data_IF_251758501665
#
_entry.id   IF_251758501665
#
_cell.length_a   1.000
_cell.length_b   1.000
_cell.length_c   1.000
_cell.angle_alpha   90.00
_cell.angle_beta   90.00
_cell.angle_gamma   90.00
#
_symmetry.space_group_name_H-M   'P 1'
#
loop_
_entity.id
_entity.type
_entity.pdbx_description
1 polymer ?
#
# COMPACT_ATOMS: atom_id res chain seq x y z
N UNK A 1 1.93 21.42 -38.50
CA UNK A 1 1.65 20.77 -37.38
C UNK A 1 1.35 19.15 -37.01
N UNK A 2 2.19 18.40 -36.16
CA UNK A 2 2.14 17.38 -36.13
C UNK A 2 0.37 16.70 -35.63
N UNK A 3 -0.43 16.24 -36.18
CA UNK A 3 -1.82 15.88 -35.57
C UNK A 3 -1.84 15.00 -34.70
N UNK A 4 -2.75 15.04 -33.46
CA UNK A 4 -2.52 14.43 -32.98
C UNK A 4 -3.27 13.11 -32.86
N UNK A 5 -2.94 11.98 -32.15
CA UNK A 5 -3.66 10.33 -32.15
C UNK A 5 -4.71 10.27 -32.05
N UNK A 6 -5.73 11.07 -31.66
CA UNK A 6 -7.23 11.24 -31.40
C UNK A 6 -7.65 12.27 -32.39
N UNK A 7 -6.99 12.89 -33.52
CA UNK A 7 -7.67 13.81 -34.48
C UNK A 7 -7.53 12.61 -35.24
N UNK A 8 -6.33 11.78 -35.66
CA UNK A 8 -6.27 10.96 -37.04
C UNK A 8 -7.58 9.42 -36.35
N UNK A 9 -7.23 9.51 -34.98
CA UNK A 9 -8.87 8.11 -34.74
C UNK A 9 -9.52 9.03 -35.37
N UNK A 10 -9.94 9.99 -34.86
CA UNK A 10 -11.41 10.87 -35.75
C UNK A 10 -11.86 10.79 -37.09
N UNK A 11 -10.46 11.37 -37.73
CA UNK A 11 -10.19 11.56 -39.09
C UNK A 11 -10.88 10.42 -39.94
N UNK A 12 -10.05 8.78 -39.17
CA UNK A 12 -10.57 7.50 -39.70
C UNK A 12 -12.04 7.52 -39.71
N UNK A 13 -12.37 7.63 -38.43
CA UNK A 13 -13.78 7.23 -38.48
C UNK A 13 -15.30 8.02 -39.71
N UNK A 14 -14.50 9.06 -39.34
CA UNK A 14 -15.38 10.14 -40.34
C UNK A 14 -15.24 9.77 -41.74
N UNK A 15 -13.67 9.55 -41.99
CA UNK A 15 -13.69 8.66 -43.38
C UNK A 15 -14.08 7.73 -43.73
N UNK A 16 -14.53 6.41 -42.63
CA UNK A 16 -15.19 5.06 -42.66
C UNK A 16 -16.88 5.48 -42.88
N UNK A 17 -17.91 6.24 -42.38
CA UNK A 17 -18.69 6.79 -42.69
C UNK A 17 -18.91 7.63 -43.76
N UNK A 18 -18.35 7.96 -44.77
CA UNK A 18 -17.92 9.03 -45.60
C UNK A 18 -17.80 8.45 -46.76
N UNK A 19 -17.33 7.46 -46.82
CA UNK A 19 -16.72 6.62 -48.18
C UNK A 19 -17.11 5.41 -48.66
N UNK A 20 -18.03 5.11 -49.36
CA UNK A 20 -18.07 3.82 -49.91
C UNK A 20 -17.07 3.00 -49.99
N UNK A 21 -16.46 2.22 -49.40
CA UNK A 21 -14.97 1.28 -49.30
C UNK A 21 -15.52 -0.03 -49.24
N UNK A 22 -14.80 -0.99 -49.76
CA UNK A 22 -15.06 -2.53 -49.61
C UNK A 22 -15.10 -3.17 -47.83
N UNK A 23 -16.36 -3.71 -47.91
CA UNK A 23 -16.35 -4.08 -46.46
C UNK A 23 -15.41 -4.41 -45.63
N UNK A 24 -14.26 -5.46 -46.29
CA UNK A 24 -13.04 -5.84 -45.75
C UNK A 24 -12.18 -4.68 -45.25
N UNK A 25 -12.01 -3.69 -46.25
CA UNK A 25 -11.04 -2.33 -46.00
C UNK A 25 -11.53 -1.39 -45.03
N UNK A 26 -12.95 -1.22 -44.85
CA UNK A 26 -14.23 -0.25 -43.67
C UNK A 26 -13.51 -1.05 -42.44
N UNK A 27 -13.26 -2.81 -42.64
CA UNK A 27 -13.12 -3.21 -41.09
C UNK A 27 -11.81 -2.90 -40.83
N UNK A 28 -10.82 -3.37 -41.44
CA UNK A 28 -9.15 -2.94 -40.80
C UNK A 28 -9.04 -1.21 -40.54
N UNK A 29 -9.84 -0.45 -41.20
CA UNK A 29 -9.73 1.04 -40.88
C UNK A 29 -10.36 1.19 -39.61
N UNK A 30 -11.42 0.33 -39.03
CA UNK A 30 -12.11 0.45 -38.00
C UNK A 30 -11.57 -0.46 -36.88
N UNK A 31 -10.81 -1.51 -36.77
CA UNK A 31 -9.37 -1.72 -36.03
C UNK A 31 -8.53 -1.56 -36.13
N UNK A 32 -8.34 -0.31 -36.89
CA UNK A 32 -7.18 0.30 -36.84
C UNK A 32 -7.15 1.73 -35.54
N UNK A 33 -8.38 2.52 -35.91
CA UNK A 33 -8.90 3.20 -35.19
C UNK A 33 -8.96 2.86 -33.15
N UNK A 34 -9.58 1.49 -33.23
CA UNK A 34 -9.70 0.78 -31.93
C UNK A 34 -8.38 0.73 -31.36
N UNK A 35 -7.24 0.00 -32.28
CA UNK A 35 -5.91 -0.02 -31.69
C UNK A 35 -5.75 1.15 -31.37
N UNK A 36 -5.37 2.50 -31.84
CA UNK A 36 -4.76 4.02 -31.59
C UNK A 36 -5.42 3.80 -30.33
N UNK A 37 -7.01 3.93 -29.86
CA UNK A 37 -7.34 4.37 -29.17
C UNK A 37 -7.17 3.20 -27.49
N UNK A 38 -7.22 2.12 -27.96
CA UNK A 38 -6.32 1.01 -26.80
C UNK A 38 -5.22 1.04 -26.57
N UNK A 39 -3.91 2.15 -27.50
CA UNK A 39 -2.87 1.96 -26.78
C UNK A 39 -2.87 3.58 -25.89
N UNK A 40 -3.32 4.42 -26.35
CA UNK A 40 -4.15 6.13 -25.66
C UNK A 40 -4.43 5.19 -24.16
N UNK A 41 -5.58 4.78 -24.25
CA UNK A 41 -5.59 4.03 -22.67
C UNK A 41 -4.91 3.33 -21.69
N UNK A 42 -3.63 3.03 -23.02
CA UNK A 42 -3.06 1.74 -21.81
C UNK A 42 -1.40 2.85 -21.64
N UNK A 43 -1.76 3.95 -22.44
CA UNK A 43 -0.42 5.15 -22.05
C UNK A 43 -0.98 5.79 -20.98
N UNK A 44 -2.53 6.22 -20.76
CA UNK A 44 -2.83 6.66 -19.95
C UNK A 44 -2.88 5.98 -18.57
N UNK A 45 -3.32 4.57 -18.43
CA UNK A 45 -3.29 3.50 -17.14
C UNK A 45 -1.84 3.45 -17.02
N UNK A 46 -0.68 3.40 -17.92
CA UNK A 46 0.85 3.20 -17.21
C UNK A 46 0.90 4.71 -16.63
N UNK A 47 0.46 5.93 -17.08
CA UNK A 47 0.72 7.24 -16.88
C UNK A 47 0.42 7.34 -15.74
N UNK A 48 -1.05 6.57 -15.10
CA UNK A 48 -1.57 6.74 -13.87
C UNK A 48 -0.85 5.61 -12.77
N UNK A 49 0.04 4.49 -13.34
CA UNK A 49 0.20 3.76 -12.62
C UNK A 49 2.08 4.03 -12.29
N UNK A 50 2.57 4.65 -12.85
CA UNK A 50 3.83 5.49 -12.60
C UNK A 50 3.47 6.52 -11.60
N UNK A 51 1.99 7.26 -11.39
CA UNK A 51 1.68 7.83 -10.32
C UNK A 51 1.50 6.91 -9.43
N UNK A 52 1.00 6.00 -9.44
CA UNK A 52 0.45 5.18 -8.65
C UNK A 52 2.09 4.14 -7.90
N UNK A 53 3.17 4.53 -7.86
CA UNK A 53 4.21 4.22 -7.16
C UNK A 53 3.18 3.75 -5.63
N UNK A 54 3.93 2.59 -5.50
CA UNK A 54 3.48 1.78 -3.90
C UNK A 54 4.12 3.12 -3.01
N UNK A 55 3.42 3.39 -1.85
CA UNK A 55 3.90 4.38 -0.92
C UNK A 55 4.88 3.70 0.08
N UNK A 56 5.72 3.05 -0.22
CA UNK A 56 7.01 2.59 0.47
C UNK A 56 8.39 3.11 0.48
N UNK A 57 8.44 4.49 -0.49
CA UNK A 57 9.36 5.27 -0.15
C UNK A 57 9.56 6.45 -0.54
N UNK A 58 8.49 7.27 -0.51
CA UNK A 58 8.07 8.77 -0.21
C UNK A 58 8.61 10.15 1.03
N UNK A 59 9.82 9.89 0.83
CA UNK A 59 10.55 10.71 1.53
C UNK A 59 10.97 10.95 3.03
N UNK A 60 12.13 11.03 3.24
CA UNK A 60 12.78 11.19 4.54
C UNK A 60 12.59 12.90 4.96
N UNK A 61 11.67 13.60 4.10
CA UNK A 61 11.97 15.25 4.50
C UNK A 61 10.65 15.43 4.48
N UNK A 62 9.86 14.71 4.15
CA UNK A 62 8.21 15.17 4.70
C UNK A 62 7.62 15.63 6.20
N UNK A 63 7.05 17.00 6.18
CA UNK A 63 6.68 18.08 7.69
C UNK A 63 5.75 16.84 8.21
N UNK A 64 5.46 15.56 7.33
CA UNK A 64 4.51 14.61 8.79
C UNK A 64 4.76 13.48 8.69
N UNK A 65 4.59 13.05 9.71
CA UNK A 65 5.36 11.40 9.42
C UNK A 65 3.53 10.27 9.77
N UNK A 66 3.21 9.63 9.34
CA UNK A 66 2.52 8.21 9.57
C UNK A 66 2.43 7.45 11.10
N UNK A 67 1.12 7.17 11.19
CA UNK A 67 1.35 6.42 12.64
C UNK A 67 1.78 5.53 12.82
N UNK A 68 2.14 4.49 11.23
CA UNK A 68 2.95 3.28 11.78
C UNK A 68 4.59 3.77 11.49
N UNK A 69 4.83 4.89 11.17
CA UNK A 69 6.41 5.43 11.45
C UNK A 69 6.60 6.05 12.87
N UNK A 70 5.43 6.02 13.74
CA UNK A 70 5.62 6.75 14.97
C UNK A 70 5.42 5.53 16.33
N UNK A 71 4.59 4.56 15.35
CA UNK A 71 4.45 3.61 16.40
C UNK A 71 6.03 2.58 15.97
N UNK A 72 6.86 2.89 15.01
CA UNK A 72 8.06 2.44 14.39
C UNK A 72 8.90 3.05 15.27
N UNK A 73 9.51 4.12 15.60
CA UNK A 73 10.07 5.06 16.50
C UNK A 73 9.75 4.68 17.58
N UNK A 74 8.35 4.73 18.21
CA UNK A 74 8.42 4.48 19.56
C UNK A 74 8.62 3.06 20.17
N UNK A 75 8.87 2.17 19.21
CA UNK A 75 8.32 0.52 19.94
C UNK A 75 7.14 0.37 20.43
N UNK A 76 5.86 1.33 19.95
CA UNK A 76 4.64 0.87 20.42
C UNK A 76 3.70 0.68 19.43
N UNK A 77 2.70 0.03 19.92
CA UNK A 77 1.56 -0.61 18.90
C UNK A 77 0.96 0.62 17.99
N UNK A 78 0.73 -0.24 16.70
CA UNK A 78 -0.45 1.50 16.11
C UNK A 78 -1.61 1.72 16.87
N UNK A 79 -2.08 0.55 17.07
CA UNK A 79 -3.21 1.04 18.40
C UNK A 79 -2.93 2.05 19.55
N UNK A 80 -1.81 1.94 19.65
CA UNK A 80 -1.13 2.59 21.21
C UNK A 80 -1.08 3.88 20.67
N UNK A 81 -0.45 4.24 19.21
CA UNK A 81 -0.19 5.72 18.57
C UNK A 81 -1.59 6.08 18.69
N UNK A 82 -2.40 5.21 18.08
CA UNK A 82 -4.11 6.13 18.01
C UNK A 82 -4.37 6.50 19.24
N UNK A 83 -4.48 5.10 20.38
CA UNK A 83 -4.91 6.18 21.96
C UNK A 83 -4.00 7.28 22.39
N UNK A 84 -2.70 7.40 22.15
CA UNK A 84 -1.96 8.98 22.22
C UNK A 84 -2.79 9.99 21.57
N UNK A 85 -3.09 10.11 20.23
CA UNK A 85 -3.62 10.84 19.37
C UNK A 85 -5.15 11.15 20.30
N UNK A 86 -5.65 10.41 20.70
CA UNK A 86 -6.85 10.65 21.32
C UNK A 86 -7.05 10.78 22.92
N UNK A 87 -5.74 10.46 23.36
CA UNK A 87 -5.42 11.65 24.63
C UNK A 87 -5.49 12.83 24.52
N UNK A 88 -4.52 13.36 23.11
CA UNK A 88 -4.08 14.27 22.92
C UNK A 88 -2.58 14.24 23.24
N UNK A 89 -2.02 13.68 23.08
CA UNK A 89 -0.50 13.67 23.90
C UNK A 89 0.32 13.54 22.29
N UNK A 90 -0.02 13.34 21.01
CA UNK A 90 0.30 13.89 19.94
C UNK A 90 -0.46 14.79 19.05
N UNK A 91 0.12 15.76 18.71
CA UNK A 91 -0.79 16.84 17.62
C UNK A 91 -1.14 16.52 16.63
N UNK A 92 -1.92 16.48 15.69
CA UNK A 92 -2.77 16.27 14.38
C UNK A 92 -2.98 17.03 13.61
N UNK A 93 -2.92 17.12 12.39
CA UNK A 93 -3.36 18.21 11.94
C UNK A 93 -4.15 17.12 10.93
N UNK A 94 -5.91 17.84 10.64
CA UNK A 94 -6.61 17.65 10.02
C UNK A 94 -6.69 18.11 8.41
N UNK A 95 -5.77 16.96 7.65
CA UNK A 95 -5.99 17.50 6.01
C UNK A 95 -7.79 17.17 5.60
N UNK A 96 -8.28 18.12 5.30
CA UNK A 96 -10.04 18.06 4.22
C UNK A 96 -9.09 17.53 3.04
N UNK A 97 -9.56 16.47 2.63
CA UNK A 97 -9.37 16.31 1.08
C UNK A 97 -11.03 16.08 0.66
N UNK A 98 -11.52 16.54 -0.32
CA UNK A 98 -12.86 16.02 -0.98
C UNK A 98 -12.98 14.48 -0.91
N UNK A 99 -13.83 14.09 0.30
CA UNK A 99 -14.37 12.38 0.26
C UNK A 99 -13.30 11.95 1.16
N UNK A 100 -11.92 12.67 1.98
CA UNK A 100 -11.49 11.78 3.25
C UNK A 100 -11.46 12.71 4.55
N UNK A 101 -10.70 12.72 5.17
CA UNK A 101 -10.29 13.54 6.44
C UNK A 101 -9.08 12.31 7.07
N UNK A 102 -7.70 12.82 6.30
CA UNK A 102 -6.66 12.17 7.26
C UNK A 102 -6.22 12.88 8.37
N UNK A 103 -5.59 12.16 9.34
CA UNK A 103 -5.05 13.17 10.04
C UNK A 103 -3.42 13.02 9.92
N UNK A 104 -2.18 14.06 10.00
CA UNK A 104 -1.02 13.91 9.87
C UNK A 104 -0.58 14.21 11.15
N UNK A 105 0.48 13.58 11.54
CA UNK A 105 1.15 13.70 12.53
C UNK A 105 2.25 14.34 12.54
N UNK A 106 2.75 15.58 13.25
CA UNK A 106 3.60 16.56 12.81
C UNK A 106 5.04 16.15 13.22
N UNK A 107 6.19 15.96 12.36
CA UNK A 107 7.43 15.05 12.92
C UNK A 107 8.20 16.16 13.91
N UNK A 108 7.74 17.39 13.74
CA UNK A 108 8.72 18.45 14.71
C UNK A 108 8.27 18.14 15.88
N UNK A 109 7.50 17.57 16.54
CA UNK A 109 6.82 17.36 17.48
C UNK A 109 7.82 16.19 18.46
N UNK A 110 8.41 15.75 17.80
CA UNK A 110 8.84 14.45 18.13
C UNK A 110 10.82 15.13 18.55
N UNK A 111 11.06 16.43 17.96
CA UNK A 111 12.51 16.64 18.28
C UNK A 111 12.94 17.04 19.54
N UNK A 112 12.05 16.97 20.78
CA UNK A 112 12.49 17.18 22.08
C UNK A 112 13.31 16.47 22.35
N UNK A 113 14.25 16.35 23.32
CA UNK A 113 15.28 15.84 23.99
C UNK A 113 14.31 14.37 24.71
N UNK A 114 13.42 14.95 25.33
CA UNK A 114 12.99 13.52 26.13
C UNK A 114 12.30 12.33 25.00
N UNK A 115 11.93 12.63 23.85
CA UNK A 115 11.59 11.89 22.80
C UNK A 115 12.45 11.19 22.31
N UNK A 116 13.71 12.01 21.59
CA UNK A 116 14.66 11.65 21.26
C UNK A 116 15.44 10.11 21.85
N UNK A 117 15.52 10.83 23.31
CA UNK A 117 16.48 9.54 23.89
C UNK A 117 15.32 8.05 23.85
N UNK A 118 14.28 7.93 24.43
CA UNK A 118 13.62 7.21 23.86
C UNK A 118 13.62 6.45 22.47
N UNK A 119 13.40 6.90 21.26
CA UNK A 119 13.74 6.67 20.23
C UNK A 119 14.88 5.93 20.29
N UNK A 120 16.15 6.26 20.45
CA UNK A 120 17.47 5.66 20.40
C UNK A 120 17.30 4.62 21.41
N UNK A 121 16.72 4.79 22.50
CA UNK A 121 16.89 3.29 23.68
C UNK A 121 16.69 2.52 22.87
N UNK A 122 14.88 2.60 22.34
CA UNK A 122 13.98 1.23 21.03
C UNK A 122 14.87 0.92 19.93
N UNK A 123 15.54 1.92 18.97
CA UNK A 123 16.74 1.71 18.01
C UNK A 123 17.70 0.76 18.40
N UNK A 124 18.37 1.08 19.45
CA UNK A 124 19.46 0.27 20.02
C UNK A 124 18.87 -1.52 20.47
N UNK A 125 18.01 -1.17 21.48
CA UNK A 125 17.40 -2.69 21.31
C UNK A 125 16.61 -3.37 20.45
N UNK A 126 16.22 -2.68 19.08
CA UNK A 126 16.02 -3.51 18.10
C UNK A 126 17.33 -3.78 17.31
N UNK A 127 18.17 -3.11 17.21
CA UNK A 127 19.73 -3.08 16.73
C UNK A 127 20.14 -4.70 17.87
N UNK A 128 20.04 -4.97 18.81
CA UNK A 128 20.76 -5.75 19.82
C UNK A 128 19.95 -7.10 19.07
N UNK A 129 18.28 -6.83 19.31
CA UNK A 129 17.57 -8.13 19.03
C UNK A 129 17.59 -8.31 17.28
N UNK A 130 18.08 -7.98 16.33
CA UNK A 130 18.27 -8.55 15.42
C UNK A 130 19.58 -9.00 15.18
N UNK A 131 20.36 -8.62 15.85
CA UNK A 131 21.81 -9.33 16.12
C UNK A 131 22.02 -11.18 17.30
N UNK A 132 20.57 -11.03 17.73
CA UNK A 132 20.44 -12.92 18.38
C UNK A 132 19.82 -13.45 17.58
N UNK A 133 20.65 -14.33 16.96
CA UNK A 133 19.77 -15.13 16.60
C UNK A 133 18.28 -16.03 17.14
N UNK A 134 17.31 -15.97 16.30
CA UNK A 134 15.90 -16.93 16.94
C UNK A 134 16.59 -18.12 17.64
N UNK A 135 16.24 -18.59 18.95
CA UNK A 135 16.50 -19.54 19.36
C UNK A 135 15.70 -20.24 18.78
N UNK A 136 16.54 -21.35 18.21
CA UNK A 136 15.22 -22.68 17.17
C UNK A 136 14.61 -23.59 18.50
N UNK A 137 13.45 -23.10 18.15
CA UNK A 137 12.15 -23.66 19.07
C UNK A 137 11.92 -25.35 18.51
N UNK A 138 12.49 -25.79 19.79
CA UNK A 138 12.84 -27.37 19.79
C UNK A 138 11.23 -28.07 19.87
N UNK A 139 10.70 -28.39 18.85
CA UNK A 139 9.18 -28.46 18.71
C UNK A 139 8.47 -30.06 19.39
N UNK A 140 9.80 -30.53 20.40
CA UNK A 140 9.24 -32.07 20.58
C UNK A 140 9.62 -32.07 21.98
N UNK A 141 8.59 -31.08 22.72
CA UNK A 141 8.48 -31.07 24.08
C UNK A 141 7.03 -32.34 24.78
N UNK A 142 6.59 -32.49 24.10
CA UNK A 142 5.65 -33.02 24.45
C UNK A 142 5.81 -34.73 23.91
N UNK A 143 6.26 -36.03 24.50
CA UNK A 143 6.02 -37.16 24.25
C UNK A 143 4.84 -37.21 24.48
N UNK A 144 4.14 -37.75 23.83
CA UNK A 144 2.64 -38.52 23.84
C UNK A 144 2.57 -39.66 24.49
N UNK A 145 2.63 -39.83 26.09
CA UNK A 145 2.77 -41.01 26.15
C UNK A 145 1.48 -42.20 25.74
N UNK A 146 1.79 -43.06 25.24
CA UNK A 146 0.64 -43.96 25.04
C UNK A 146 -0.28 -44.12 26.27
N UNK A 147 -0.67 -43.93 27.42
CA UNK A 147 -1.37 -44.02 28.35
C UNK A 147 -2.50 -43.43 28.05
N UNK A 148 -3.01 -42.71 27.49
CA UNK A 148 -4.04 -42.03 27.26
C UNK A 148 -4.79 -43.14 26.41
N UNK A 149 -4.76 -43.57 25.26
CA UNK A 149 -5.55 -45.15 24.66
C UNK A 149 -6.52 -45.71 25.42
N UNK A 150 -6.77 -45.78 26.39
CA UNK A 150 -7.75 -46.89 27.56
C UNK A 150 -8.75 -46.15 28.12
N UNK A 151 -9.45 -45.47 27.87
CA UNK A 151 -11.05 -45.09 27.77
C UNK A 151 -11.88 -46.10 27.36
N UNK A 152 -12.06 -46.95 28.07
CA UNK A 152 -13.24 -47.67 28.20
C UNK A 152 -14.57 -47.24 27.84
N UNK A 153 -15.36 -48.15 26.76
CA UNK A 153 -16.62 -48.30 26.50
C UNK A 153 -17.17 -47.90 27.86
N UNK A 154 -18.07 -47.23 27.94
CA UNK A 154 -19.40 -46.97 28.84
C UNK A 154 -20.63 -47.81 28.27
N UNK A 155 -20.82 -48.75 28.56
CA UNK A 155 -22.03 -49.17 28.41
C UNK A 155 -22.99 -48.87 28.80
N UNK A 156 -23.96 -48.11 28.08
CA UNK A 156 -25.25 -47.35 29.06
C UNK A 156 -26.22 -48.41 28.96
N UNK A 157 -26.72 -48.54 30.24
CA UNK A 157 -28.10 -49.79 30.39
C UNK A 157 -29.20 -49.14 30.94
#
# INVERSE_FOLDING_TARGET
>A
MAKTSEELAQEIEVFTTSVTLVEGELETLRRAAAIIRIRKAQDYIQARNVLAVPLEHQEKNSKYVSADEVAEMFGISVQGVYKWIKLGKIDTEKLETPGSSKNLIVRSQFDVPKYQKQIEAVRRTKEALSKVKPAEKDEDLYPISDEDADMEELDVK
#
